data_IF_748416499582
#
_entry.id   IF_748416499582
#
_cell.length_a   1.000
_cell.length_b   1.000
_cell.length_c   1.000
_cell.angle_alpha   90.00
_cell.angle_beta   90.00
_cell.angle_gamma   90.00
#
_symmetry.space_group_name_H-M   'P 1'
#
loop_
_entity.id
_entity.type
_entity.pdbx_description
1 polymer ?
#
# COMPACT_ATOMS: atom_id res chain seq x y z
N UNK A 1 -11.52 8.63 9.36
CA UNK A 1 -11.01 7.72 7.80
C UNK A 1 -10.05 6.44 8.14
N UNK A 2 -8.76 7.44 8.54
CA UNK A 2 -7.62 6.23 9.15
C UNK A 2 -8.14 5.18 10.17
N UNK A 3 -8.90 5.57 11.18
CA UNK A 3 -8.77 4.44 12.27
C UNK A 3 -10.11 3.32 11.73
N UNK A 4 -11.09 3.46 11.12
CA UNK A 4 -11.84 2.72 10.59
C UNK A 4 -10.78 1.96 9.32
N UNK A 5 -9.92 2.14 8.48
CA UNK A 5 -9.08 1.77 7.90
C UNK A 5 -8.17 1.14 8.22
N UNK A 6 -7.66 0.95 9.65
CA UNK A 6 -6.74 1.02 10.64
C UNK A 6 -7.42 -1.09 11.32
N UNK A 7 -8.59 -0.74 11.51
CA UNK A 7 -9.57 -1.48 12.64
C UNK A 7 -9.85 -2.68 11.13
N UNK A 8 -10.50 -2.34 9.78
CA UNK A 8 -10.82 -3.38 8.76
C UNK A 8 -9.64 -4.05 8.55
N UNK A 9 -8.35 -3.29 8.19
CA UNK A 9 -6.98 -4.07 7.48
C UNK A 9 -6.41 -4.97 8.79
N UNK A 10 -6.78 -4.86 10.24
CA UNK A 10 -6.02 -5.90 10.92
C UNK A 10 -4.46 -5.44 11.34
N UNK A 11 -4.42 -4.00 11.12
CA UNK A 11 -2.95 -3.04 11.24
C UNK A 11 -2.96 -2.12 11.85
N UNK A 12 -2.10 -1.84 13.23
CA UNK A 12 -2.02 -1.01 14.09
C UNK A 12 -2.21 0.53 13.20
N UNK A 13 -2.51 1.62 13.87
CA UNK A 13 -2.74 3.24 13.12
C UNK A 13 -1.32 3.66 12.61
N UNK A 14 -0.28 3.10 13.33
CA UNK A 14 0.77 3.74 13.38
C UNK A 14 1.71 2.86 12.32
N UNK A 15 1.75 1.97 11.89
CA UNK A 15 2.22 0.74 11.11
C UNK A 15 1.37 1.49 9.70
N UNK A 16 0.18 1.42 9.42
CA UNK A 16 -0.56 1.85 8.51
C UNK A 16 -0.16 3.16 7.88
N UNK A 17 0.23 4.22 9.05
CA UNK A 17 0.70 5.50 8.39
C UNK A 17 1.71 5.44 7.99
N UNK A 18 3.16 4.09 8.22
CA UNK A 18 4.35 4.22 7.65
C UNK A 18 4.56 3.43 6.74
N UNK A 19 4.00 2.49 6.67
CA UNK A 19 4.03 1.53 5.40
C UNK A 19 3.41 2.14 4.26
N UNK A 20 2.55 3.38 4.36
CA UNK A 20 2.08 4.43 3.24
C UNK A 20 2.86 5.21 2.92
N UNK A 21 3.29 6.34 3.76
CA UNK A 21 4.62 7.06 3.51
C UNK A 21 6.04 6.51 2.82
N UNK A 22 6.03 5.09 3.45
CA UNK A 22 7.28 4.26 3.00
C UNK A 22 6.73 3.59 1.28
N UNK A 23 5.65 3.62 1.08
CA UNK A 23 5.18 3.05 -0.31
C UNK A 23 5.27 4.63 -1.08
N UNK A 24 4.82 5.50 -0.37
CA UNK A 24 4.17 6.90 -1.31
C UNK A 24 6.29 7.81 -1.58
N UNK A 25 6.87 7.40 -0.89
CA UNK A 25 8.18 7.42 -1.06
C UNK A 25 8.19 8.91 -0.12
N UNK A 26 7.62 9.46 1.00
CA UNK A 26 7.37 10.60 1.77
C UNK A 26 8.32 10.28 3.09
N UNK A 27 9.16 9.43 2.90
CA UNK A 27 10.09 8.89 4.38
C UNK A 27 11.36 9.23 4.02
N UNK A 28 11.93 10.03 4.67
CA UNK A 28 13.42 10.46 4.93
C UNK A 28 14.28 9.28 5.13
N UNK A 29 15.29 9.15 4.58
CA UNK A 29 16.07 8.57 4.54
C UNK A 29 17.11 7.67 6.01
N UNK A 30 16.55 8.36 6.89
CA UNK A 30 16.63 7.79 8.43
C UNK A 30 15.51 7.30 9.05
N UNK A 31 14.48 7.79 8.57
CA UNK A 31 13.10 7.24 8.93
C UNK A 31 12.91 5.98 8.26
N UNK A 32 13.50 5.37 7.01
CA UNK A 32 13.42 4.45 6.37
C UNK A 32 14.10 3.41 6.92
N UNK A 33 15.63 3.30 7.52
CA UNK A 33 16.21 2.94 8.69
C UNK A 33 15.91 2.20 9.33
N UNK A 34 15.25 3.31 10.59
CA UNK A 34 14.31 2.80 11.58
C UNK A 34 13.07 1.88 10.94
N UNK A 35 12.65 2.44 9.95
CA UNK A 35 11.11 1.57 9.73
C UNK A 35 11.40 -0.02 9.46
N UNK A 36 12.52 0.14 8.10
CA UNK A 36 12.77 -1.05 8.03
C UNK A 36 13.42 -2.34 8.86
N UNK A 37 13.57 -2.17 9.98
CA UNK A 37 14.28 -2.55 11.64
C UNK A 37 12.86 -2.61 12.23
N UNK A 38 12.15 -1.90 12.18
CA UNK A 38 10.23 -2.23 12.86
C UNK A 38 9.74 -3.36 11.90
N UNK A 39 9.78 -3.65 10.21
CA UNK A 39 9.30 -3.55 9.22
C UNK A 39 9.52 -5.73 9.39
N UNK A 40 10.73 -5.45 9.58
CA UNK A 40 11.28 -6.64 9.95
C UNK A 40 11.06 -7.93 10.93
N UNK A 41 10.12 -7.27 12.33
CA UNK A 41 9.88 -8.21 13.54
C UNK A 41 7.90 -7.89 13.30
N UNK A 42 7.62 -7.21 11.99
CA UNK A 42 6.26 -6.57 12.58
C UNK A 42 4.95 -7.68 11.87
N UNK A 43 4.16 -8.23 12.15
CA UNK A 43 3.44 -9.17 11.48
C UNK A 43 2.57 -8.67 10.32
N UNK A 44 2.42 -7.45 11.26
CA UNK A 44 0.81 -6.62 10.75
C UNK A 44 1.19 -5.81 9.36
N UNK A 45 2.33 -5.04 9.96
CA UNK A 45 3.49 -4.94 8.64
C UNK A 45 3.38 -5.68 7.23
N UNK A 46 3.76 -6.46 6.98
CA UNK A 46 4.18 -7.83 6.25
C UNK A 46 2.92 -7.77 5.64
N UNK A 47 1.71 -8.44 6.33
CA UNK A 47 0.94 -8.94 5.71
C UNK A 47 -0.03 -7.81 5.05
N UNK A 48 0.09 -6.66 5.74
CA UNK A 48 -0.46 -5.37 4.79
C UNK A 48 0.33 -5.53 3.77
N UNK A 49 1.68 -4.97 3.76
CA UNK A 49 2.13 -4.49 2.53
C UNK A 49 2.39 -6.05 1.33
N UNK A 50 2.14 -6.81 1.54
CA UNK A 50 1.98 -8.44 0.82
C UNK A 50 0.54 -8.34 0.22
N UNK A 51 -0.70 -8.20 1.31
CA UNK A 51 -1.68 -7.12 0.25
C UNK A 51 -1.86 -6.05 -0.74
N UNK A 52 -0.63 -5.00 -0.05
CA UNK A 52 -1.03 -4.08 -0.76
C UNK A 52 -0.17 -3.88 -2.21
N UNK A 53 0.71 -5.33 -2.26
CA UNK A 53 1.17 -5.07 -3.17
C UNK A 53 0.39 -6.11 -4.28
N UNK A 54 -0.17 -7.31 -4.23
CA UNK A 54 -1.21 -7.97 -4.61
C UNK A 54 -2.31 -6.93 -5.34
N UNK A 55 -2.38 -6.31 -4.38
CA UNK A 55 -3.42 -4.97 -5.22
C UNK A 55 -2.98 -4.17 -6.29
N UNK A 56 -1.70 -3.50 -5.92
CA UNK A 56 -0.66 -2.80 -6.68
C UNK A 56 -1.26 -3.46 -8.02
N UNK A 57 -0.41 -5.08 -8.20
CA UNK A 57 -0.08 -5.67 -9.55
C UNK A 57 -1.64 -5.55 -9.98
N UNK A 58 -2.96 -6.09 -9.27
CA UNK A 58 -3.51 -6.21 -9.83
C UNK A 58 -3.90 -4.62 -10.72
N UNK A 59 -4.02 -3.57 -9.97
CA UNK A 59 -4.28 -2.73 -10.44
C UNK A 59 -3.58 -2.38 -11.76
N UNK A 60 -2.35 -3.04 -11.50
CA UNK A 60 -1.64 -2.61 -13.20
C UNK A 60 -1.96 -3.99 -14.19
N UNK A 61 -2.35 -4.86 -14.10
CA UNK A 61 -3.11 -6.14 -14.32
C UNK A 61 -4.59 -5.64 -15.51
N UNK A 62 -5.12 -4.85 -14.86
CA UNK A 62 -6.69 -4.47 -15.01
C UNK A 62 -6.48 -3.24 -15.98
N UNK A 63 -5.38 -2.21 -15.58
CA UNK A 63 -5.19 -0.54 -16.33
C UNK A 63 -5.04 -0.87 -17.77
N UNK A 64 -4.83 -1.60 -18.65
CA UNK A 64 -4.52 -2.07 -19.73
C UNK A 64 -5.93 -2.31 -20.24
N UNK A 65 -7.29 -2.98 -19.71
CA UNK A 65 -8.61 -3.35 -19.84
C UNK A 65 -9.64 -2.15 -19.50
N UNK A 66 -9.04 -1.71 -18.71
CA UNK A 66 -9.56 -0.08 -18.38
C UNK A 66 -9.65 1.11 -19.32
N UNK A 67 -8.32 1.42 -20.02
CA UNK A 67 -8.18 2.37 -20.70
C UNK A 67 -8.71 1.84 -22.11
N UNK A 68 -8.73 0.51 -22.14
CA UNK A 68 -8.84 -0.08 -24.20
C UNK A 68 -10.64 0.23 -23.76
N UNK A 69 -11.40 -0.03 -22.67
CA UNK A 69 -13.06 0.31 -22.73
C UNK A 69 -12.77 1.57 -22.40
N UNK A 70 -11.96 2.17 -21.98
CA UNK A 70 -12.68 4.15 -22.02
C UNK A 70 -12.57 4.49 -23.46
N UNK A 71 -11.24 3.85 -24.20
CA UNK A 71 -11.55 4.16 -25.66
C UNK A 71 -12.43 3.27 -26.72
N UNK A 72 -13.02 2.68 -26.39
CA UNK A 72 -13.92 2.27 -26.99
C UNK A 72 -15.25 3.20 -26.50
N UNK A 73 -15.28 3.52 -25.51
CA UNK A 73 -16.50 4.03 -25.18
C UNK A 73 -16.87 5.57 -25.42
N UNK A 74 -15.42 6.39 -25.86
CA UNK A 74 -15.14 7.34 -26.97
C UNK A 74 -15.18 7.18 -28.37
N UNK A 75 -15.23 5.98 -28.86
CA UNK A 75 -15.39 5.74 -30.23
C UNK A 75 -16.84 5.81 -30.69
#
# INVERSE_FOLDING_TARGET
MTEKLATELGINRNCLARVTRFVEHEMEPEEVMTFAAHFQDCFECRDFAENLRGMLDWRESIRTKLINREELRKG
#
